data_IF_452464988344
#
_entry.id   IF_452464988344
#
_cell.length_a   1.000
_cell.length_b   1.000
_cell.length_c   1.000
_cell.angle_alpha   90.00
_cell.angle_beta   90.00
_cell.angle_gamma   90.00
#
_symmetry.space_group_name_H-M   'P 1'
#
loop_
_entity.id
_entity.type
_entity.pdbx_description
1 polymer ?
#
# COMPACT_ATOMS: atom_id res chain seq x y z
N UNK A 1 0.86 -20.64 4.61
CA UNK A 1 2.11 -19.65 4.43
C UNK A 1 3.06 -20.76 3.60
N UNK A 2 3.45 -19.89 2.54
CA UNK A 2 5.10 -20.80 2.22
C UNK A 2 6.04 -19.90 1.89
N UNK A 3 7.03 -19.55 3.11
CA UNK A 3 7.57 -18.48 3.34
C UNK A 3 9.37 -18.94 2.76
N UNK A 4 9.97 -18.41 2.00
CA UNK A 4 11.11 -18.47 1.16
C UNK A 4 12.24 -17.75 1.92
N UNK A 5 13.21 -18.25 1.39
CA UNK A 5 14.96 -17.42 1.99
C UNK A 5 16.07 -17.18 0.88
N UNK A 6 16.03 -16.41 0.74
CA UNK A 6 17.24 -15.74 -0.73
C UNK A 6 18.36 -16.59 -0.10
N UNK A 7 19.38 -16.59 1.04
CA UNK A 7 20.27 -17.55 1.39
C UNK A 7 20.33 -18.75 0.95
N UNK A 8 19.10 -19.91 1.09
CA UNK A 8 19.04 -20.99 1.05
C UNK A 8 18.36 -20.80 -0.85
N UNK A 9 17.88 -19.78 -1.30
CA UNK A 9 18.01 -20.01 -2.82
C UNK A 9 19.65 -19.95 -3.37
N UNK A 10 20.24 -18.60 -2.91
CA UNK A 10 21.81 -18.59 -3.18
C UNK A 10 22.74 -19.60 -3.16
N UNK A 11 22.54 -20.50 -2.23
CA UNK A 11 23.00 -21.57 -2.09
C UNK A 11 23.01 -22.72 -3.15
N UNK A 12 21.99 -22.56 -3.38
CA UNK A 12 21.63 -23.84 -4.45
C UNK A 12 21.96 -23.46 -5.59
N UNK A 13 21.84 -21.42 -6.22
CA UNK A 13 22.46 -21.10 -7.46
C UNK A 13 23.66 -21.97 -7.50
N UNK A 14 24.63 -21.32 -6.18
CA UNK A 14 26.33 -22.06 -6.07
C UNK A 14 26.30 -23.52 -6.21
N UNK A 15 25.42 -24.46 -5.74
CA UNK A 15 25.74 -25.37 -6.47
C UNK A 15 25.08 -26.16 -8.14
N UNK A 16 24.64 -25.19 -8.78
CA UNK A 16 24.07 -25.22 -10.13
C UNK A 16 25.52 -24.70 -11.12
N UNK A 17 25.50 -25.40 -11.95
CA UNK A 17 26.68 -25.18 -13.11
C UNK A 17 26.18 -24.31 -13.85
N UNK A 18 27.56 -23.42 -13.52
CA UNK A 18 27.33 -21.70 -14.45
C UNK A 18 26.75 -21.94 -15.47
N UNK A 19 26.74 -22.62 -16.19
CA UNK A 19 25.92 -22.40 -17.81
C UNK A 19 24.87 -23.32 -17.41
N UNK A 20 24.43 -23.66 -16.71
CA UNK A 20 23.23 -24.12 -16.04
C UNK A 20 22.03 -23.18 -15.37
N UNK A 21 22.53 -22.25 -15.03
CA UNK A 21 21.96 -21.23 -14.06
C UNK A 21 21.37 -20.02 -14.62
N UNK A 22 21.09 -20.16 -16.24
CA UNK A 22 20.23 -19.62 -16.78
C UNK A 22 18.61 -19.85 -16.83
N UNK A 23 18.74 -21.51 -16.64
CA UNK A 23 17.40 -21.95 -16.10
C UNK A 23 16.85 -21.93 -15.08
N UNK A 24 17.52 -21.55 -13.68
CA UNK A 24 17.51 -22.03 -12.90
C UNK A 24 16.13 -21.49 -11.86
N UNK A 25 16.04 -20.32 -12.33
CA UNK A 25 14.21 -19.06 -11.98
C UNK A 25 13.34 -20.33 -12.59
N UNK A 26 13.09 -20.65 -13.57
CA UNK A 26 12.34 -21.67 -14.19
C UNK A 26 11.94 -23.28 -13.29
N UNK A 27 12.91 -23.66 -13.72
CA UNK A 27 13.56 -24.90 -12.23
C UNK A 27 12.83 -24.94 -10.92
N UNK A 28 13.32 -24.12 -10.07
CA UNK A 28 12.63 -23.46 -9.18
C UNK A 28 11.13 -22.56 -9.09
N UNK A 29 10.77 -22.39 -10.00
CA UNK A 29 9.25 -22.50 -10.22
C UNK A 29 8.01 -23.52 -10.68
N UNK A 30 8.96 -24.51 -11.48
CA UNK A 30 8.06 -25.44 -11.67
C UNK A 30 8.06 -26.13 -10.28
N UNK A 31 8.83 -26.34 -9.08
CA UNK A 31 8.83 -26.72 -7.79
C UNK A 31 7.90 -25.89 -6.84
N UNK A 32 7.95 -24.30 -6.71
CA UNK A 32 6.76 -23.69 -6.54
C UNK A 32 5.25 -24.16 -6.56
N UNK A 33 5.15 -24.35 -8.40
CA UNK A 33 3.96 -24.52 -8.69
C UNK A 33 3.78 -25.92 -8.81
N UNK A 34 4.28 -26.94 -8.30
CA UNK A 34 4.12 -28.33 -7.79
C UNK A 34 3.83 -28.08 -5.79
N UNK A 35 4.26 -27.57 -5.45
CA UNK A 35 3.25 -27.60 -4.02
C UNK A 35 2.05 -26.31 -4.09
N UNK A 36 2.27 -25.73 -5.09
CA UNK A 36 0.32 -24.87 -4.80
C UNK A 36 -0.54 -25.90 -5.67
N UNK A 37 -0.02 -26.48 -6.63
CA UNK A 37 -0.58 -27.61 -7.27
C UNK A 37 -1.56 -28.66 -6.32
N UNK A 38 -0.11 -29.28 -5.41
CA UNK A 38 -0.78 -30.32 -4.47
C UNK A 38 -1.64 -29.79 -3.43
N UNK A 39 -1.43 -28.63 -2.81
CA UNK A 39 -2.17 -28.03 -1.95
C UNK A 39 -3.75 -27.95 -2.60
N UNK A 40 -3.84 -27.06 -3.72
CA UNK A 40 -5.18 -26.85 -3.95
C UNK A 40 -6.01 -28.26 -4.39
N UNK A 41 -5.21 -29.57 -4.85
CA UNK A 41 -5.98 -30.59 -4.94
C UNK A 41 -5.90 -31.28 -3.70
N UNK A 42 -5.76 -31.21 -2.76
CA UNK A 42 -6.10 -31.87 -1.51
C UNK A 42 -6.65 -30.93 0.31
N UNK A 43 -6.93 -29.58 -0.35
CA UNK A 43 -7.43 -28.53 0.49
C UNK A 43 -7.74 -27.52 -0.41
N UNK A 44 -9.03 -27.02 -0.32
CA UNK A 44 -9.36 -25.33 -0.08
C UNK A 44 -9.10 -24.63 0.40
N UNK A 45 -7.48 -24.79 1.04
CA UNK A 45 -6.79 -23.16 1.64
C UNK A 45 -6.48 -22.12 1.00
N UNK A 46 -6.21 -21.25 1.31
CA UNK A 46 -5.95 -19.85 0.68
C UNK A 46 -3.66 -20.04 0.68
N UNK A 47 -3.66 -20.20 -0.10
CA UNK A 47 -2.32 -20.07 -0.05
C UNK A 47 -1.61 -18.59 -0.21
N UNK A 48 -0.85 -18.31 0.61
CA UNK A 48 0.22 -17.12 0.97
C UNK A 48 1.54 -17.95 0.80
N UNK A 49 1.77 -16.95 -0.57
CA UNK A 49 2.90 -17.03 -1.27
C UNK A 49 3.74 -15.85 -1.08
N UNK A 50 5.28 -16.26 -0.09
CA UNK A 50 6.36 -14.93 -0.28
C UNK A 50 7.05 -14.75 -1.47
N UNK A 51 7.92 -14.24 -2.21
CA UNK A 51 8.32 -13.58 -2.72
C UNK A 51 9.77 -13.72 -2.73
N UNK A 52 10.92 -13.33 -3.25
CA UNK A 52 11.98 -13.35 -2.76
C UNK A 52 12.47 -12.09 -2.88
N UNK A 53 13.14 -11.07 -1.87
CA UNK A 53 13.87 -9.91 -1.69
C UNK A 53 15.20 -10.12 -2.72
N UNK A 54 15.51 -9.50 -3.50
CA UNK A 54 16.17 -9.07 -4.83
C UNK A 54 17.79 -8.75 -3.88
N UNK A 55 18.28 -9.95 -3.51
CA UNK A 55 20.11 -9.48 -2.98
C UNK A 55 20.54 -9.56 -4.22
N UNK A 56 21.97 -8.53 -3.54
CA UNK A 56 23.05 -8.75 -5.29
C UNK A 56 24.27 -9.45 -4.55
N UNK A 57 24.65 -10.84 -4.58
CA UNK A 57 25.82 -11.68 -4.33
C UNK A 57 27.52 -10.57 -4.53
N UNK A 58 27.36 -8.98 -5.20
CA UNK A 58 28.34 -8.90 -5.52
C UNK A 58 29.35 -9.02 -6.44
N UNK A 59 28.95 -10.40 -6.60
CA UNK A 59 30.15 -10.65 -7.90
C UNK A 59 30.06 -10.43 -9.42
N UNK A 60 29.10 -9.61 -9.47
CA UNK A 60 28.91 -9.04 -10.88
C UNK A 60 28.58 -7.42 -11.18
N UNK A 61 28.63 -6.86 -9.89
CA UNK A 61 28.28 -5.60 -9.73
C UNK A 61 27.45 -5.47 -10.53
N UNK A 62 27.04 -3.85 -11.47
CA UNK A 62 26.22 -3.36 -12.35
C UNK A 62 26.00 -4.18 -13.41
N UNK A 63 26.76 -5.31 -13.42
CA UNK A 63 26.88 -6.30 -14.98
C UNK A 63 25.43 -7.49 -14.34
N UNK A 64 25.47 -7.42 -13.22
CA UNK A 64 24.46 -8.92 -13.09
C UNK A 64 23.20 -8.61 -13.37
N UNK A 65 22.36 -7.60 -13.59
CA UNK A 65 21.14 -7.14 -14.47
C UNK A 65 21.23 -7.75 -15.26
N UNK A 66 22.18 -7.90 -16.36
CA UNK A 66 22.68 -8.25 -17.80
C UNK A 66 22.78 -9.54 -18.42
N UNK A 67 23.45 -10.58 -16.78
CA UNK A 67 24.06 -11.68 -16.96
C UNK A 67 22.92 -12.95 -16.50
N UNK A 68 22.08 -13.54 -17.37
CA UNK A 68 21.50 -14.45 -16.77
C UNK A 68 21.72 -15.69 -16.38
N UNK A 69 23.07 -15.61 -15.57
CA UNK A 69 24.14 -16.52 -14.87
C UNK A 69 23.89 -16.05 -13.64
N UNK A 70 23.77 -14.81 -13.48
CA UNK A 70 24.02 -14.05 -12.19
C UNK A 70 22.53 -14.61 -11.04
N UNK A 71 22.81 -14.40 -9.73
CA UNK A 71 21.85 -14.97 -8.67
C UNK A 71 20.70 -13.92 -8.93
N UNK A 72 21.20 -12.81 -8.89
CA UNK A 72 20.32 -10.68 -9.03
C UNK A 72 19.49 -11.13 -10.34
N UNK A 73 19.44 -11.62 -11.36
CA UNK A 73 19.05 -11.74 -12.45
C UNK A 73 18.21 -13.23 -12.35
N UNK A 74 18.31 -14.20 -12.26
CA UNK A 74 17.35 -15.06 -11.47
C UNK A 74 16.45 -15.14 -10.48
N UNK A 75 16.61 -14.39 -9.74
CA UNK A 75 16.07 -13.96 -8.67
C UNK A 75 14.55 -13.05 -9.36
N UNK A 76 15.49 -12.17 -9.82
CA UNK A 76 14.35 -11.25 -10.70
C UNK A 76 13.54 -11.79 -11.33
N UNK A 77 13.83 -13.12 -11.66
CA UNK A 77 12.75 -13.70 -13.28
C UNK A 77 12.16 -14.96 -12.32
N UNK A 78 12.41 -14.82 -11.02
CA UNK A 78 11.85 -15.91 -10.07
C UNK A 78 10.64 -15.17 -9.76
N UNK A 79 10.78 -14.14 -9.08
CA UNK A 79 9.61 -12.89 -8.61
C UNK A 79 9.01 -12.89 -9.82
N UNK A 80 9.38 -12.67 -10.69
CA UNK A 80 8.06 -12.50 -12.16
C UNK A 80 7.28 -13.93 -12.44
N UNK A 81 7.62 -14.88 -12.35
CA UNK A 81 7.10 -15.79 -12.42
C UNK A 81 6.44 -16.54 -11.34
N UNK A 82 6.53 -15.99 -10.11
CA UNK A 82 5.61 -16.09 -8.63
C UNK A 82 4.44 -15.11 -8.74
N UNK A 83 4.95 -14.15 -9.87
CA UNK A 83 4.08 -13.02 -10.06
C UNK A 83 2.70 -13.15 -11.15
N UNK A 84 3.18 -13.68 -12.22
CA UNK A 84 2.60 -14.45 -13.07
C UNK A 84 1.61 -15.83 -12.33
N UNK A 85 2.54 -17.12 -11.30
CA UNK A 85 1.62 -17.88 -10.85
C UNK A 85 0.25 -17.35 -10.31
N UNK A 86 0.84 -16.06 -9.41
CA UNK A 86 -0.49 -15.47 -8.61
C UNK A 86 -1.91 -14.78 -9.90
N UNK A 87 -1.56 -15.00 -10.82
CA UNK A 87 -2.46 -14.92 -11.72
C UNK A 87 -3.35 -15.82 -12.34
N UNK A 88 -2.48 -16.84 -12.35
CA UNK A 88 -3.45 -17.91 -12.57
C UNK A 88 -3.92 -18.73 -11.19
N UNK A 89 -3.58 -18.85 -10.31
CA UNK A 89 -4.02 -19.80 -9.21
C UNK A 89 -4.97 -18.72 -8.44
N UNK A 90 -6.61 -18.78 -8.29
CA UNK A 90 -7.22 -18.03 -7.85
C UNK A 90 -7.33 -18.39 -6.12
N UNK A 91 -6.59 -18.94 -5.58
CA UNK A 91 -6.37 -19.35 -4.27
C UNK A 91 -4.89 -18.94 -3.78
N UNK A 92 -4.04 -18.41 -4.76
CA UNK A 92 -2.73 -17.66 -4.70
C UNK A 92 -2.69 -16.61 -4.23
N UNK A 93 -2.11 -16.03 -2.64
CA UNK A 93 -1.86 -14.66 -2.43
C UNK A 93 -0.42 -14.50 -1.98
N UNK A 94 0.04 -13.37 -2.69
CA UNK A 94 1.48 -12.88 -2.68
C UNK A 94 1.71 -12.09 -1.06
N UNK A 95 2.80 -12.63 -0.45
CA UNK A 95 3.46 -11.59 0.15
C UNK A 95 4.53 -11.05 -0.11
N UNK A 96 4.53 -9.64 -0.61
CA UNK A 96 5.83 -8.87 -1.26
C UNK A 96 6.91 -8.57 -0.49
N UNK A 97 7.88 -9.39 -0.11
CA UNK A 97 8.73 -8.95 0.57
C UNK A 97 9.37 -8.38 0.16
N UNK A 98 10.28 -8.31 -1.41
CA UNK A 98 11.09 -7.74 -2.50
C UNK A 98 10.75 -6.24 -1.67
N UNK A 99 9.25 -6.02 -2.13
CA UNK A 99 8.57 -4.50 -1.61
C UNK A 99 8.84 -3.95 -0.49
N UNK A 100 8.81 -5.13 0.52
CA UNK A 100 8.98 -4.22 2.38
C UNK A 100 10.18 -4.63 2.54
N UNK A 101 11.18 -5.40 1.65
CA UNK A 101 12.56 -5.08 2.01
C UNK A 101 13.41 -3.21 1.51
N UNK A 102 12.88 -3.00 0.13
CA UNK A 102 12.80 -1.99 -0.30
C UNK A 102 12.41 -0.75 0.41
N UNK A 103 11.46 -0.70 1.82
CA UNK A 103 10.61 -0.08 2.57
C UNK A 103 11.63 0.25 3.37
N UNK A 104 12.41 -0.67 4.09
CA UNK A 104 13.52 -0.84 5.27
C UNK A 104 14.82 -0.62 4.74
N UNK A 105 15.50 -0.95 3.27
CA UNK A 105 16.45 -0.98 3.12
C UNK A 105 17.28 -2.07 3.30
N UNK A 106 18.35 -2.52 2.91
CA UNK A 106 18.68 -4.03 2.97
C UNK A 106 19.39 -4.33 4.21
N UNK A 107 20.58 -3.36 5.04
CA UNK A 107 20.57 -3.67 6.18
C UNK A 107 20.17 -3.37 7.06
N UNK A 108 18.59 -3.03 7.25
CA UNK A 108 17.82 -2.52 8.16
C UNK A 108 16.77 -3.80 8.18
N UNK A 109 16.57 -4.62 6.67
CA UNK A 109 15.62 -5.79 6.45
C UNK A 109 16.62 -7.23 7.09
N UNK A 110 17.85 -6.92 6.98
CA UNK A 110 18.47 -8.34 7.19
C UNK A 110 19.06 -8.53 8.73
N UNK A 111 19.08 -9.70 8.94
CA UNK A 111 20.42 -9.70 10.16
C UNK A 111 21.36 -10.73 9.94
N UNK A 112 22.55 -10.86 9.55
CA UNK A 112 23.35 -11.69 8.95
C UNK A 112 23.58 -12.47 10.09
N UNK A 113 24.01 -11.57 11.36
CA UNK A 113 24.53 -12.94 13.06
C UNK A 113 22.95 -13.35 12.99
N UNK A 114 21.94 -12.85 13.04
CA UNK A 114 20.71 -13.53 13.47
C UNK A 114 20.68 -14.74 12.58
N UNK A 115 20.77 -14.79 10.84
CA UNK A 115 20.93 -15.81 10.32
C UNK A 115 21.71 -17.08 10.35
N UNK A 116 23.05 -17.11 10.44
CA UNK A 116 23.81 -17.92 11.02
C UNK A 116 23.79 -18.33 12.50
N UNK A 117 23.19 -18.05 13.50
CA UNK A 117 22.88 -18.72 14.88
C UNK A 117 21.71 -19.51 14.68
N UNK A 118 20.61 -18.90 14.13
CA UNK A 118 19.11 -19.04 13.58
C UNK A 118 18.49 -19.49 12.74
N UNK A 119 19.56 -19.16 12.00
CA UNK A 119 19.14 -19.25 9.92
C UNK A 119 17.31 -18.94 10.10
N UNK A 120 17.62 -17.64 10.71
CA UNK A 120 16.46 -16.22 10.56
C UNK A 120 17.10 -15.27 9.94
N UNK A 121 16.97 -14.79 8.57
CA UNK A 121 17.74 -13.58 7.93
C UNK A 121 16.87 -12.72 7.87
N UNK A 122 15.87 -12.51 8.57
CA UNK A 122 15.39 -11.05 8.99
C UNK A 122 15.54 -10.43 10.13
N UNK A 123 15.63 -9.22 10.15
CA UNK A 123 15.57 -8.22 11.57
C UNK A 123 14.56 -8.46 11.92
N UNK A 124 14.75 -8.33 13.50
CA UNK A 124 13.28 -8.21 14.27
C UNK A 124 12.39 -6.88 14.15
N UNK A 125 12.72 -6.01 13.69
CA UNK A 125 11.75 -5.11 12.84
C UNK A 125 10.92 -5.31 11.79
N UNK A 126 12.22 -5.89 10.74
CA UNK A 126 11.47 -6.89 9.24
C UNK A 126 10.67 -7.60 9.89
N UNK A 127 10.79 -8.32 10.65
CA UNK A 127 9.83 -9.59 11.22
C UNK A 127 8.04 -8.99 11.43
N UNK A 128 8.04 -8.10 12.20
CA UNK A 128 6.78 -6.86 12.62
C UNK A 128 6.50 -6.81 11.71
N UNK A 129 7.25 -5.99 10.47
CA UNK A 129 6.59 -5.73 9.24
C UNK A 129 6.22 -6.91 8.06
N UNK A 130 6.74 -7.78 7.87
CA UNK A 130 6.23 -9.25 7.30
C UNK A 130 4.63 -9.65 7.77
N UNK A 131 5.00 -9.88 9.34
CA UNK A 131 3.39 -10.01 10.04
C UNK A 131 2.44 -9.22 9.88
N UNK A 132 2.62 -8.23 9.70
CA UNK A 132 2.00 -7.07 9.14
C UNK A 132 1.06 -7.09 7.84
N UNK A 133 2.58 -6.98 6.85
CA UNK A 133 1.77 -7.50 5.04
C UNK A 133 0.83 -8.93 5.34
N UNK A 134 1.25 -9.48 6.35
CA UNK A 134 0.47 -11.13 5.96
C UNK A 134 -0.84 -10.83 6.67
N UNK A 135 -0.84 -10.50 7.87
CA UNK A 135 -2.43 -9.96 8.73
C UNK A 135 -3.28 -9.04 7.55
N UNK A 136 -2.31 -8.15 6.94
CA UNK A 136 -3.67 -7.14 6.24
C UNK A 136 -3.80 -8.28 4.92
N UNK A 137 -3.40 -9.17 4.03
CA UNK A 137 -3.51 -9.90 3.12
C UNK A 137 -4.64 -10.99 3.55
N UNK A 138 -4.76 -11.30 4.89
CA UNK A 138 -5.50 -12.18 5.67
C UNK A 138 -6.69 -11.42 5.60
N UNK A 139 -6.81 -10.16 6.08
CA UNK A 139 -7.78 -9.09 6.39
C UNK A 139 -8.35 -9.04 5.00
N UNK A 140 -8.18 -8.52 3.72
CA UNK A 140 -8.38 -8.79 2.91
C UNK A 140 -9.11 -10.06 2.12
N UNK A 141 -8.91 -11.28 2.46
CA UNK A 141 -9.16 -12.72 1.99
C UNK A 141 -10.13 -12.50 2.73
N UNK A 142 -10.59 -12.22 3.84
CA UNK A 142 -11.67 -12.28 4.60
C UNK A 142 -12.82 -10.86 4.40
N UNK A 143 -12.57 -10.16 3.40
CA UNK A 143 -13.36 -9.67 3.04
C UNK A 143 -12.96 -7.84 4.23
N UNK A 144 -12.82 -8.05 4.83
CA UNK A 144 -12.17 -6.59 5.55
C UNK A 144 -10.97 -6.04 4.88
N UNK A 145 -11.56 -4.96 3.92
CA UNK A 145 -10.99 -3.95 3.29
C UNK A 145 -11.43 -2.67 3.37
N UNK A 146 -10.70 -1.59 2.88
CA UNK A 146 -11.03 -0.30 3.18
C UNK A 146 -11.85 -0.31 1.61
N UNK A 147 -13.25 0.82 1.68
CA UNK A 147 -13.98 0.48 0.64
C UNK A 147 -14.34 2.45 0.29
N UNK A 148 -13.77 3.18 1.55
CA UNK A 148 -14.00 4.57 1.50
C UNK A 148 -13.04 5.67 2.15
N UNK A 149 -12.84 6.52 1.45
CA UNK A 149 -11.73 7.64 2.13
C UNK A 149 -12.49 8.47 2.28
N UNK A 150 -12.72 9.13 3.76
CA UNK A 150 -13.37 10.45 3.84
C UNK A 150 -12.24 11.07 3.99
N UNK A 151 -12.38 12.91 3.48
CA UNK A 151 -11.31 13.93 3.88
C UNK A 151 -11.54 14.70 4.26
N UNK A 152 -11.07 15.64 4.84
CA UNK A 152 -10.74 16.88 5.09
C UNK A 152 -10.40 17.46 4.20
N UNK A 153 -10.29 18.90 4.40
CA UNK A 153 -10.10 19.91 2.89
C UNK A 153 -8.91 20.77 3.05
N UNK A 154 -8.78 21.91 4.08
CA UNK A 154 -8.13 22.63 4.46
C UNK A 154 -6.69 21.80 5.02
N UNK A 155 -5.51 21.79 4.62
CA UNK A 155 -4.51 21.91 5.34
C UNK A 155 -4.51 20.32 4.50
N UNK A 156 -5.46 19.44 3.98
CA UNK A 156 -5.56 17.83 3.88
C UNK A 156 -5.03 17.65 2.12
N UNK A 157 -6.19 18.62 1.35
CA UNK A 157 -6.19 18.53 -0.01
C UNK A 157 -5.36 19.66 -0.64
N UNK A 158 -5.01 20.65 0.03
CA UNK A 158 -4.88 21.83 -0.20
C UNK A 158 -3.88 22.21 1.22
N UNK A 159 -2.89 23.69 1.38
CA UNK A 159 -2.52 24.12 2.35
C UNK A 159 -3.32 25.49 2.55
N UNK A 160 -3.90 25.82 3.61
CA UNK A 160 -4.48 26.90 3.47
C UNK A 160 -5.45 26.85 3.90
N UNK A 161 -6.19 27.64 4.46
CA UNK A 161 -7.71 27.83 4.29
C UNK A 161 -8.74 28.41 3.54
N UNK A 162 -9.59 27.38 2.80
CA UNK A 162 -10.37 28.45 1.44
C UNK A 162 -11.24 29.68 2.20
N UNK A 163 -11.56 29.43 3.16
CA UNK A 163 -12.53 30.94 4.13
C UNK A 163 -11.59 31.94 4.20
N UNK A 164 -10.46 31.92 4.69
CA UNK A 164 -9.40 32.41 4.98
C UNK A 164 -8.83 33.31 3.97
N UNK A 165 -8.00 32.36 3.20
CA UNK A 165 -7.14 32.53 2.24
C UNK A 165 -7.66 32.61 0.66
N UNK A 166 -8.61 32.91 0.59
CA UNK A 166 -9.53 32.81 -0.82
C UNK A 166 -8.54 31.49 -1.76
N UNK A 167 -9.50 31.65 -3.13
CA UNK A 167 -8.77 30.61 -4.27
C UNK A 167 -7.40 30.95 -4.43
N UNK A 168 -6.82 32.18 -4.18
CA UNK A 168 -5.01 32.73 -4.72
C UNK A 168 -4.39 32.43 -3.58
N UNK A 169 -5.06 32.14 -2.37
CA UNK A 169 -4.13 32.40 -1.63
C UNK A 169 -4.19 30.65 -1.18
N UNK A 170 -4.82 30.02 -1.20
CA UNK A 170 -4.65 28.42 -0.78
C UNK A 170 -3.36 27.87 -2.22
N UNK A 171 -2.46 26.87 -1.58
CA UNK A 171 -1.47 26.30 -1.60
C UNK A 171 -1.87 24.77 -2.21
N UNK A 172 -2.03 25.01 -4.10
CA UNK A 172 -2.16 23.43 -4.51
C UNK A 172 -1.11 23.89 -6.43
N UNK A 173 -0.74 22.74 -6.58
CA UNK A 173 0.10 22.82 -7.99
C UNK A 173 1.20 22.35 -8.21
N UNK A 174 2.26 22.57 -8.84
CA UNK A 174 3.16 21.98 -9.38
C UNK A 174 4.81 22.58 -8.20
N UNK A 175 4.59 23.12 -7.47
CA UNK A 175 5.62 24.04 -6.84
C UNK A 175 5.59 24.05 -5.18
N UNK A 176 6.43 23.74 -4.27
CA UNK A 176 6.84 24.52 -3.09
C UNK A 176 5.50 23.01 -2.34
N UNK A 177 5.01 23.39 -1.11
CA UNK A 177 4.04 22.39 -0.29
C UNK A 177 2.75 22.19 -0.88
N UNK A 178 3.14 22.84 -2.10
CA UNK A 178 1.66 22.83 -2.87
C UNK A 178 1.44 21.71 -3.70
N UNK A 179 2.88 21.24 -4.12
CA UNK A 179 3.01 20.29 -4.99
C UNK A 179 2.37 18.38 -4.14
N UNK A 180 3.12 18.69 -2.61
CA UNK A 180 2.50 17.97 -1.57
C UNK A 180 1.39 17.38 -1.33
N UNK A 181 0.02 18.59 -1.92
CA UNK A 181 -1.20 18.44 -1.65
C UNK A 181 -1.77 18.13 -2.92
N UNK A 182 -1.09 18.46 -4.38
CA UNK A 182 -1.66 17.69 -5.49
C UNK A 182 -0.72 16.08 -5.65
N UNK A 183 0.24 15.86 -5.14
CA UNK A 183 0.38 14.52 -5.26
C UNK A 183 -0.90 13.26 -4.66
N UNK A 184 -1.28 13.89 -3.33
CA UNK A 184 -1.99 13.55 -2.70
C UNK A 184 -3.29 13.18 -2.97
N UNK A 185 -3.83 14.41 -4.04
CA UNK A 185 -5.13 14.40 -5.02
C UNK A 185 -4.75 13.37 -6.06
N UNK A 186 -3.85 13.42 -6.66
CA UNK A 186 -3.54 12.31 -7.59
C UNK A 186 -3.80 10.78 -7.25
N UNK A 187 -2.79 10.69 -5.92
CA UNK A 187 -2.97 9.37 -5.49
C UNK A 187 -4.86 9.03 -5.09
N UNK A 188 -5.33 10.01 -4.38
CA UNK A 188 -6.83 9.49 -4.02
C UNK A 188 -7.44 9.25 -5.27
N UNK A 189 -7.07 10.10 -6.70
CA UNK A 189 -8.07 9.74 -7.74
C UNK A 189 -7.62 8.31 -8.16
N UNK A 190 -6.45 7.94 -8.14
CA UNK A 190 -6.18 6.48 -8.35
C UNK A 190 -6.59 5.77 -7.77
N UNK A 191 -7.08 5.44 -6.41
CA UNK A 191 -7.40 4.88 -5.42
C UNK A 191 -9.29 5.05 -5.58
N UNK A 192 -9.90 5.84 -6.12
CA UNK A 192 -10.93 6.02 -6.62
C UNK A 192 -11.31 5.63 -7.91
N UNK A 193 -10.02 5.27 -9.16
CA UNK A 193 -10.51 4.90 -10.01
C UNK A 193 -9.95 2.95 -10.00
N UNK A 194 -9.45 2.82 -8.90
CA UNK A 194 -9.51 1.38 -8.57
C UNK A 194 -11.29 0.63 -7.55
N UNK A 195 -12.07 1.74 -7.53
CA UNK A 195 -13.05 1.56 -6.87
C UNK A 195 -13.33 1.61 -5.22
N UNK A 196 -12.53 2.65 -5.19
CA UNK A 196 -12.82 3.16 -3.48
C UNK A 196 -13.30 4.47 -3.50
N UNK A 197 -14.40 4.28 -3.09
CA UNK A 197 -15.21 5.82 -2.86
C UNK A 197 -14.84 6.85 -1.86
N UNK A 198 -15.03 8.16 -2.72
CA UNK A 198 -14.18 9.25 -2.22
C UNK A 198 -15.35 10.00 -1.53
N UNK A 199 -14.83 10.76 -0.22
CA UNK A 199 -15.96 11.47 0.23
C UNK A 199 -15.74 12.65 0.94
N UNK A 200 -15.96 13.60 1.43
CA UNK A 200 -15.78 15.02 2.04
C UNK A 200 -16.52 15.49 3.48
N UNK A 201 -15.58 15.29 4.47
CA UNK A 201 -16.11 16.30 5.50
C UNK A 201 -15.45 17.34 5.97
N UNK A 202 -15.97 18.47 6.18
CA UNK A 202 -15.06 19.18 6.74
C UNK A 202 -15.81 20.56 7.18
N UNK A 203 -15.09 20.98 7.99
CA UNK A 203 -15.68 22.50 8.62
C UNK A 203 -15.95 23.36 8.02
N UNK A 204 -16.45 23.66 7.44
CA UNK A 204 -16.59 24.94 6.04
C UNK A 204 -17.93 24.96 5.64
N UNK A 205 -18.19 26.38 5.14
CA UNK A 205 -19.63 26.67 4.39
C UNK A 205 -18.90 25.73 2.98
N UNK A 206 -20.54 25.58 2.64
CA UNK A 206 -20.41 24.42 1.70
C UNK A 206 -20.00 24.95 0.68
N UNK A 207 -20.68 25.96 0.24
CA UNK A 207 -20.16 26.89 -1.10
C UNK A 207 -19.43 27.17 -1.38
N UNK A 208 -18.29 27.64 -0.62
CA UNK A 208 -16.82 27.94 -0.18
C UNK A 208 -15.74 26.74 -0.63
N UNK A 209 -16.26 25.57 -0.26
CA UNK A 209 -15.26 24.34 -0.25
C UNK A 209 -15.77 24.00 -1.65
N UNK A 210 -16.61 24.10 -2.04
CA UNK A 210 -16.96 23.48 -3.32
C UNK A 210 -16.22 24.22 -4.55
N UNK A 211 -15.78 25.49 -4.05
CA UNK A 211 -15.04 26.81 -5.22
C UNK A 211 -13.76 26.06 -5.76
N UNK A 212 -12.86 25.90 -5.19
CA UNK A 212 -11.56 25.16 -5.43
C UNK A 212 -11.67 23.79 -6.40
N UNK A 213 -12.74 23.00 -5.98
CA UNK A 213 -13.06 22.00 -7.34
C UNK A 213 -13.48 22.22 -8.73
N UNK A 214 -14.63 23.56 -8.48
CA UNK A 214 -14.89 24.24 -9.86
C UNK A 214 -14.05 25.10 -10.23
N UNK A 215 -13.16 26.16 -9.69
CA UNK A 215 -12.47 27.20 -9.92
C UNK A 215 -10.98 27.10 -10.18
N UNK A 216 -10.69 26.56 -9.27
CA UNK A 216 -8.85 26.23 -9.58
C UNK A 216 -8.29 25.47 -10.48
N UNK A 217 -7.51 26.38 -11.24
CA UNK A 217 -7.07 25.75 -12.51
C UNK A 217 -6.23 24.63 -12.06
N UNK A 218 -5.50 24.18 -10.87
CA UNK A 218 -4.51 23.48 -10.58
C UNK A 218 -4.96 21.78 -9.95
N UNK A 219 -6.52 21.94 -9.54
CA UNK A 219 -6.98 20.78 -9.21
C UNK A 219 -7.41 19.87 -9.78
N UNK A 220 -6.81 18.73 -9.33
CA UNK A 220 -6.57 17.09 -9.63
C UNK A 220 -8.21 16.82 -9.76
N UNK A 221 -8.75 16.79 -8.26
CA UNK A 221 -9.90 16.34 -7.79
C UNK A 221 -10.89 16.83 -8.46
N UNK A 222 -12.37 16.90 -8.72
CA UNK A 222 -13.16 17.36 -9.26
C UNK A 222 -14.25 16.96 -8.05
N UNK A 223 -15.84 17.88 -8.30
CA UNK A 223 -16.76 17.46 -7.27
C UNK A 223 -17.18 16.20 -7.76
N UNK A 224 -17.03 15.57 -9.07
CA UNK A 224 -17.64 14.79 -9.26
C UNK A 224 -17.22 13.31 -8.73
N UNK A 225 -15.66 13.45 -8.31
CA UNK A 225 -15.22 12.28 -8.19
C UNK A 225 -15.51 11.92 -6.53
N UNK A 226 -16.16 12.25 -5.84
CA UNK A 226 -16.71 12.23 -4.51
C UNK A 226 -18.17 11.86 -4.47
N UNK A 227 -18.21 10.65 -3.38
CA UNK A 227 -19.96 10.40 -3.58
C UNK A 227 -20.38 11.07 -2.79
N UNK A 228 -20.05 11.66 -1.66
CA UNK A 228 -20.73 12.41 -1.23
C UNK A 228 -19.76 13.59 -0.63
N UNK A 229 -20.54 14.53 -0.11
CA UNK A 229 -19.25 15.74 0.13
C UNK A 229 -20.67 16.50 1.08
N UNK A 230 -19.96 16.93 2.10
CA UNK A 230 -20.41 17.38 3.95
C UNK A 230 -19.83 18.14 4.13
N UNK A 231 -20.07 19.63 3.83
CA UNK A 231 -19.29 20.48 4.20
C UNK A 231 -20.11 21.29 5.48
N UNK A 232 -20.16 21.32 6.29
CA UNK A 232 -20.91 22.26 7.52
C UNK A 232 -19.94 22.30 8.77
N UNK A 233 -20.99 22.67 9.57
CA UNK A 233 -20.10 23.47 11.34
C UNK A 233 -20.06 22.24 12.66
N UNK A 234 -20.86 21.29 11.60
CA UNK A 234 -20.94 20.26 13.14
C UNK A 234 -20.04 19.24 13.27
N UNK A 235 -20.09 18.04 14.30
CA UNK A 235 -19.38 17.29 14.73
C UNK A 235 -18.86 16.38 13.68
N UNK A 236 -17.27 16.30 13.13
CA UNK A 236 -17.03 15.63 12.26
C UNK A 236 -17.14 13.69 12.75
N UNK A 237 -17.01 13.44 13.55
CA UNK A 237 -17.64 12.27 13.77
C UNK A 237 -19.39 11.64 13.35
N UNK A 238 -20.32 13.06 13.51
CA UNK A 238 -21.20 12.93 13.02
C UNK A 238 -21.55 12.74 12.40
N UNK A 239 -21.52 13.87 11.27
CA UNK A 239 -20.96 13.77 9.71
C UNK A 239 -20.39 12.84 8.84
N UNK A 240 -19.10 11.68 9.96
CA UNK A 240 -18.99 10.68 9.43
C UNK A 240 -20.36 9.55 9.25
N UNK A 241 -20.71 9.51 10.37
CA UNK A 241 -22.20 8.76 10.36
C UNK A 241 -22.91 8.96 9.37
N UNK A 242 -23.23 10.01 9.12
CA UNK A 242 -24.58 10.55 8.03
C UNK A 242 -23.73 10.41 7.01
N UNK A 243 -22.26 10.13 6.39
CA UNK A 243 -21.47 9.40 4.96
C UNK A 243 -22.02 8.03 5.18
N UNK A 244 -21.73 7.26 6.34
CA UNK A 244 -21.65 6.00 6.16
C UNK A 244 -22.83 5.28 6.06
N UNK A 245 -23.87 6.32 6.71
CA UNK A 245 -25.62 5.90 6.26
C UNK A 245 -25.61 6.10 5.07
N UNK A 246 -25.39 6.92 4.05
CA UNK A 246 -25.90 7.42 3.06
C UNK A 246 -25.39 6.43 1.51
N UNK A 247 -23.67 6.01 2.24
CA UNK A 247 -23.52 5.25 1.29
C UNK A 247 -23.37 3.71 1.80
N UNK A 248 -23.84 3.24 2.59
CA UNK A 248 -24.43 2.01 3.52
C UNK A 248 -23.21 0.82 3.26
N UNK A 249 -22.15 1.46 4.28
CA UNK A 249 -20.91 1.03 4.08
C UNK A 249 -20.81 0.70 5.90
N UNK A 250 -19.58 -0.77 5.84
CA UNK A 250 -19.15 -0.50 7.13
C UNK A 250 -18.36 0.45 7.92
N UNK A 251 -18.30 1.21 9.16
CA UNK A 251 -17.45 1.64 9.76
C UNK A 251 -15.83 1.09 9.82
N UNK A 252 -15.82 0.28 9.68
CA UNK A 252 -14.37 -0.63 9.85
C UNK A 252 -13.74 -0.63 8.33
N UNK A 253 -14.52 -0.36 7.45
CA UNK A 253 -14.48 0.07 5.74
C UNK A 253 -13.89 1.17 5.41
N UNK A 254 -14.13 2.31 6.89
CA UNK A 254 -13.34 3.87 6.06
C UNK A 254 -12.21 3.93 6.95
N UNK A 255 -11.32 4.66 5.82
CA UNK A 255 -10.33 5.82 6.49
C UNK A 255 -11.01 7.28 6.60
N UNK A 256 -10.29 7.60 7.39
CA UNK A 256 -10.60 9.10 7.86
C UNK A 256 -9.34 10.00 7.90
N UNK A 257 -9.06 11.09 6.69
CA UNK A 257 -7.69 11.39 6.79
C UNK A 257 -8.04 13.22 7.30
N UNK A 258 -7.07 13.75 7.91
CA UNK A 258 -7.43 15.30 8.42
C UNK A 258 -6.17 15.55 9.14
N UNK A 259 -5.63 16.74 8.71
CA UNK A 259 -4.38 17.11 9.28
C UNK A 259 -4.76 17.86 10.54
N UNK A 260 -5.93 17.79 11.58
CA UNK A 260 -6.14 18.34 12.67
C UNK A 260 -5.88 17.01 13.25
N UNK A 261 -4.63 16.85 14.41
CA UNK A 261 -4.91 16.22 15.93
C UNK A 261 -5.77 16.01 16.77
N UNK A 262 -6.52 17.29 16.75
CA UNK A 262 -7.98 17.13 17.52
C UNK A 262 -8.74 16.63 17.15
N UNK A 263 -9.02 16.61 15.83
CA UNK A 263 -10.11 16.23 15.38
C UNK A 263 -9.98 14.59 14.85
N UNK A 264 -8.98 14.52 14.89
CA UNK A 264 -8.48 12.88 14.72
C UNK A 264 -8.65 12.32 15.81
N UNK A 265 -8.64 12.41 16.93
CA UNK A 265 -8.56 12.23 18.14
C UNK A 265 -9.97 12.03 18.80
N UNK A 266 -11.21 12.80 18.68
CA UNK A 266 -12.32 13.14 18.38
C UNK A 266 -12.74 11.77 17.65
N UNK A 267 -12.74 11.65 16.35
CA UNK A 267 -12.97 10.52 15.58
C UNK A 267 -12.90 9.12 15.66
N UNK A 268 -11.33 8.83 16.89
CA UNK A 268 -10.70 8.26 17.28
C UNK A 268 -11.95 6.97 18.56
N UNK A 269 -12.27 8.47 19.39
CA UNK A 269 -12.68 7.85 20.60
C UNK A 269 -14.17 7.72 20.22
N UNK A 270 -14.91 8.82 19.54
CA UNK A 270 -16.16 8.15 19.35
C UNK A 270 -16.77 7.17 18.48
N UNK A 271 -15.67 7.03 17.35
CA UNK A 271 -16.32 6.02 16.35
C UNK A 271 -14.61 5.26 16.05
N UNK A 272 -14.20 3.96 17.26
CA UNK A 272 -13.07 3.49 17.06
C UNK A 272 -12.73 2.78 16.26
N UNK A 273 -14.16 2.27 15.03
CA UNK A 273 -14.01 1.18 14.14
C UNK A 273 -13.52 2.08 12.81
N UNK A 274 -13.35 3.40 12.54
CA UNK A 274 -12.81 4.41 11.30
C UNK A 274 -11.39 4.01 11.87
N UNK A 275 -10.52 3.88 10.40
CA UNK A 275 -9.25 3.92 10.24
C UNK A 275 -9.22 5.29 10.44
N UNK A 276 -7.96 6.18 11.43
CA UNK A 276 -7.72 7.21 11.27
C UNK A 276 -5.96 7.45 11.20
N UNK A 277 -5.57 7.76 9.98
CA UNK A 277 -3.92 7.93 10.43
C UNK A 277 -3.57 8.56 10.59
N UNK A 278 -1.92 8.97 11.53
CA UNK A 278 -1.20 9.94 12.10
C UNK A 278 -0.48 10.45 10.89
N UNK A 279 -1.37 11.31 10.52
CA UNK A 279 -1.02 12.45 9.15
C UNK A 279 0.05 13.13 10.26
N UNK A 280 1.83 13.37 9.58
CA UNK A 280 3.16 14.05 9.92
C UNK A 280 2.48 15.69 9.75
N UNK A 281 3.01 16.31 10.50
CA UNK A 281 3.14 17.73 10.33
C UNK A 281 3.63 18.25 9.40
N UNK A 282 4.37 18.19 8.62
CA UNK A 282 5.05 18.52 7.12
C UNK A 282 3.81 17.94 5.94
N UNK A 283 3.23 18.16 5.40
CA UNK A 283 2.88 18.30 4.40
C UNK A 283 3.51 17.27 3.39
N UNK A 284 4.71 17.74 3.27
CA UNK A 284 5.64 16.50 2.04
C UNK A 284 5.59 15.44 2.47
N UNK A 285 5.61 14.75 3.44
CA UNK A 285 5.38 13.33 3.99
C UNK A 285 4.11 12.56 3.92
N UNK A 286 2.76 13.51 3.54
CA UNK A 286 1.66 12.97 4.11
C UNK A 286 1.71 11.50 3.07
N UNK A 287 1.92 11.48 1.84
CA UNK A 287 1.95 10.40 0.77
C UNK A 287 2.82 9.02 1.24
N UNK A 288 3.60 9.73 1.51
CA UNK A 288 4.81 8.23 1.96
C UNK A 288 4.35 7.82 3.17
N UNK A 289 4.13 8.83 4.00
CA UNK A 289 3.15 7.70 5.38
C UNK A 289 2.24 7.24 4.73
N UNK A 290 1.57 7.30 3.82
CA UNK A 290 0.58 6.91 3.86
C UNK A 290 0.78 5.40 2.77
N UNK A 291 1.07 5.78 2.26
CA UNK A 291 1.61 4.69 1.25
C UNK A 291 2.47 3.60 2.53
N UNK A 292 3.16 3.75 3.67
CA UNK A 292 3.73 2.64 4.80
C UNK A 292 2.07 1.98 4.94
N UNK A 293 1.26 2.87 5.48
CA UNK A 293 0.17 2.55 6.33
C UNK A 293 -0.06 1.03 5.44
N UNK A 294 -0.03 0.95 4.38
CA UNK A 294 -0.62 -0.80 3.96
C UNK A 294 -2.14 -0.63 3.90
N UNK A 295 -2.96 0.48 3.85
CA UNK A 295 -4.25 0.38 4.12
C UNK A 295 -5.40 -0.24 3.27
N UNK A 296 -4.76 0.43 2.13
CA UNK A 296 -5.46 -0.21 0.72
C UNK A 296 -5.22 -1.41 -0.09
N UNK A 297 -4.98 -2.86 1.02
CA UNK A 297 -4.52 -4.35 0.68
C UNK A 297 -5.78 -4.82 -0.09
N UNK A 298 -5.94 -5.61 -1.08
CA UNK A 298 -6.97 -6.06 -1.82
C UNK A 298 -6.96 -7.39 -1.87
N UNK A 299 -7.58 -8.59 -2.03
CA UNK A 299 -7.98 -9.72 -2.58
C UNK A 299 -8.07 -10.24 -3.68
N UNK A 300 -8.52 -9.29 -4.36
CA UNK A 300 -9.35 -9.72 -6.26
C UNK A 300 -9.20 -8.04 -6.37
N UNK A 301 -9.26 -8.05 -7.75
CA UNK A 301 -9.95 -6.81 -8.29
C UNK A 301 -11.07 -7.40 -9.39
N UNK A 302 -11.86 -6.94 -9.57
CA UNK A 302 -12.83 -7.05 -10.43
C UNK A 302 -12.98 -5.92 -11.48
N UNK A 303 -13.20 -5.63 -12.76
CA UNK A 303 -13.02 -4.33 -13.91
C UNK A 303 -14.92 -4.19 -13.98
N UNK A 304 -15.54 -4.99 -12.66
CA UNK A 304 -17.23 -4.38 -13.43
C UNK A 304 -17.48 -2.96 -12.96
#
# INVERSE_FOLDING_TARGET
LLAVCSEKLYKKVCDTPVDDRKNFAEQQYEVLKKYWLRLSEYSNAKILQMNYEETDDGIWGNYAGKSEVSFLYQVRKLNMYIMQGAQEYRNLYLIDICKLAGQYGEIAFKDEKFYYIAKIPFSQNALVGIAGEIISVVKAIMGKIIKCVITDLDNTLWGGIIGDDGLEGIQIGELGDGHAFTEIQRWLKELKNRGILLAVCSKNNEDTAKLPFEKHPEMELKLSDFAVFVANWDDKAANICKIQQILNIGMDSIVFLDDNPRERDVVRTLIPEVTVPELPEDPALYLAYLKKCSLFETASYSQE
#
